data_IF_430854453840
#
_entry.id   IF_430854453840
#
_cell.length_a   1.000
_cell.length_b   1.000
_cell.length_c   1.000
_cell.angle_alpha   90.00
_cell.angle_beta   90.00
_cell.angle_gamma   90.00
#
_symmetry.space_group_name_H-M   'P 1'
#
loop_
_entity.id
_entity.type
_entity.pdbx_description
1 polymer ?
#
# COMPACT_ATOMS: atom_id res chain seq x y z
N UNK A 1 -17.08 -1.51 24.87
CA UNK A 1 -18.18 -2.56 23.87
C UNK A 1 -19.80 -3.02 23.88
N UNK A 2 -19.69 -3.33 25.09
CA UNK A 2 -21.13 -3.56 25.86
C UNK A 2 -22.14 -2.32 25.94
N UNK A 3 -21.61 -0.91 25.80
CA UNK A 3 -22.67 0.27 25.23
C UNK A 3 -23.16 0.11 23.64
N UNK A 4 -22.71 -0.18 22.73
CA UNK A 4 -23.00 -0.69 21.56
C UNK A 4 -23.78 -1.82 21.15
N UNK A 5 -24.11 -3.27 22.13
CA UNK A 5 -24.91 -4.19 22.15
C UNK A 5 -26.21 -3.91 22.09
N UNK A 6 -26.95 -4.12 21.00
CA UNK A 6 -27.96 -3.59 20.17
C UNK A 6 -28.37 -2.71 20.00
N UNK A 7 -27.15 -2.35 19.49
CA UNK A 7 -27.36 -0.70 18.46
C UNK A 7 -26.97 -1.07 16.88
N UNK A 8 -27.17 -0.11 16.01
CA UNK A 8 -26.46 0.05 14.79
C UNK A 8 -25.16 -0.02 14.99
N UNK A 9 -24.07 -0.69 14.63
CA UNK A 9 -22.91 -0.77 14.98
C UNK A 9 -22.62 0.69 14.07
N UNK A 10 -21.59 1.40 14.52
CA UNK A 10 -21.23 2.57 14.07
C UNK A 10 -20.10 2.15 12.63
N UNK A 11 -21.01 1.67 12.05
CA UNK A 11 -20.04 1.74 10.16
C UNK A 11 -19.35 0.52 10.63
N UNK A 12 -18.55 -0.17 9.83
CA UNK A 12 -17.68 -1.11 9.37
C UNK A 12 -16.60 -1.49 10.83
N UNK A 13 -16.19 -0.40 11.17
CA UNK A 13 -15.10 -0.70 12.47
C UNK A 13 -16.22 -0.96 13.42
N UNK A 14 -16.94 -0.64 14.04
CA UNK A 14 -17.49 -0.43 15.34
C UNK A 14 -17.93 -2.46 15.14
N UNK A 15 -18.59 -2.87 13.67
CA UNK A 15 -18.88 -3.68 13.76
C UNK A 15 -17.87 -4.96 13.69
N UNK A 16 -16.72 -4.80 13.15
CA UNK A 16 -15.64 -5.26 13.53
C UNK A 16 -14.97 -5.51 15.16
N UNK A 17 -15.23 -4.58 15.42
CA UNK A 17 -15.04 -4.68 16.92
C UNK A 17 -15.61 -5.44 17.35
N UNK A 18 -17.20 -5.62 17.53
CA UNK A 18 -17.97 -6.39 18.04
C UNK A 18 -17.68 -8.10 17.69
N UNK A 19 -17.54 -8.09 16.31
CA UNK A 19 -16.99 -9.49 15.76
C UNK A 19 -15.88 -9.98 16.41
N UNK A 20 -14.78 -9.10 17.11
CA UNK A 20 -13.83 -9.71 17.78
C UNK A 20 -13.95 -10.07 19.12
N UNK A 21 -15.09 -9.20 19.77
CA UNK A 21 -15.15 -9.50 21.23
C UNK A 21 -16.54 -10.55 21.57
N UNK A 22 -16.75 -11.05 20.06
CA UNK A 22 -17.13 -12.17 19.92
C UNK A 22 -18.94 -11.87 19.92
N UNK A 23 -19.06 -10.52 19.98
CA UNK A 23 -20.37 -10.24 19.79
C UNK A 23 -21.60 -10.55 19.42
N UNK A 24 -22.90 -10.52 19.30
CA UNK A 24 -23.65 -10.99 18.45
C UNK A 24 -23.58 -9.45 17.21
N UNK A 25 -23.21 -9.90 15.91
CA UNK A 25 -23.13 -9.00 14.88
C UNK A 25 -24.17 -9.96 13.27
N UNK A 26 -25.33 -9.29 13.53
CA UNK A 26 -25.86 -9.66 12.26
C UNK A 26 -25.58 -8.94 10.91
N UNK A 27 -25.51 -7.61 10.91
CA UNK A 27 -25.62 -6.46 10.09
C UNK A 27 -24.19 -6.59 8.87
N UNK A 28 -22.95 -7.03 9.01
CA UNK A 28 -21.90 -7.03 8.70
C UNK A 28 -21.22 -8.38 8.81
N UNK A 29 -20.39 -8.75 7.77
CA UNK A 29 -20.14 -10.03 7.97
C UNK A 29 -18.73 -9.58 7.00
N UNK A 30 -17.04 -9.78 7.60
CA UNK A 30 -15.90 -9.27 7.23
C UNK A 30 -15.31 -10.89 6.44
N UNK A 31 -15.20 -10.80 5.21
CA UNK A 31 -14.73 -12.12 4.46
C UNK A 31 -13.24 -12.21 4.31
N UNK A 32 -12.72 -11.20 4.59
CA UNK A 32 -10.85 -11.49 4.94
C UNK A 32 -10.47 -11.48 6.52
N UNK A 33 -10.57 -12.56 7.30
CA UNK A 33 -10.35 -13.13 8.47
C UNK A 33 -8.65 -11.87 9.11
N UNK A 34 -7.97 -11.68 7.94
CA UNK A 34 -6.14 -10.72 8.10
C UNK A 34 -6.57 -9.72 8.96
N UNK A 35 -7.99 -8.79 8.85
CA UNK A 35 -8.05 -7.81 9.79
C UNK A 35 -8.56 -7.88 10.76
N UNK A 36 -9.01 -9.33 11.95
CA UNK A 36 -9.10 -9.44 12.96
C UNK A 36 -7.74 -9.71 13.41
N UNK A 37 -6.79 -10.08 12.92
CA UNK A 37 -5.81 -10.26 13.93
C UNK A 37 -5.23 -8.74 14.35
N UNK A 38 -5.65 -7.28 13.91
CA UNK A 38 -5.20 -6.27 14.25
C UNK A 38 -5.76 -5.41 15.41
N UNK A 39 -6.37 -6.24 16.18
CA UNK A 39 -7.22 -5.39 17.04
C UNK A 39 -6.33 -6.35 18.47
N UNK A 40 -5.50 -7.53 18.34
CA UNK A 40 -5.33 -7.93 19.46
C UNK A 40 -3.33 -8.03 19.40
N UNK A 41 -2.85 -7.42 18.38
CA UNK A 41 -1.50 -7.30 18.26
C UNK A 41 -0.68 -6.59 19.34
N UNK A 42 -0.05 -6.87 20.49
CA UNK A 42 0.59 -6.22 20.71
C UNK A 42 1.88 -5.54 20.54
N UNK A 43 2.44 -5.49 19.59
CA UNK A 43 3.73 -5.16 18.54
C UNK A 43 3.38 -4.15 17.77
N UNK A 44 1.61 -3.67 17.54
CA UNK A 44 1.05 -2.62 16.96
C UNK A 44 1.15 -1.46 18.12
N UNK A 45 0.63 -1.67 18.98
CA UNK A 45 0.81 -1.09 20.65
C UNK A 45 2.63 -0.40 20.71
N UNK A 46 2.86 -1.67 20.74
CA UNK A 46 4.85 -1.34 20.64
C UNK A 46 5.04 0.08 19.74
N UNK A 47 4.57 -0.64 18.79
CA UNK A 47 5.23 0.61 17.25
C UNK A 47 4.43 1.74 17.13
N UNK A 48 3.21 1.61 17.57
CA UNK A 48 2.44 3.13 17.77
C UNK A 48 2.92 4.18 19.01
N UNK A 49 3.64 3.36 20.32
CA UNK A 49 4.27 3.88 21.26
C UNK A 49 5.41 4.38 20.76
N UNK A 50 6.62 3.67 19.97
CA UNK A 50 7.42 3.90 19.80
C UNK A 50 7.88 4.89 18.73
N UNK A 51 6.48 5.22 17.60
CA UNK A 51 6.89 6.31 16.94
C UNK A 51 5.94 7.85 17.81
N UNK A 52 5.19 7.04 18.43
CA UNK A 52 4.57 8.55 19.28
C UNK A 52 6.08 9.13 20.60
N UNK A 53 6.74 8.45 20.95
CA UNK A 53 7.72 8.20 21.52
C UNK A 53 8.93 9.08 21.09
N UNK A 54 9.14 9.31 19.48
CA UNK A 54 10.41 9.24 19.00
C UNK A 54 11.48 8.16 19.28
N UNK A 55 11.26 6.64 19.47
CA UNK A 55 12.04 5.64 19.87
C UNK A 55 12.80 4.94 18.97
N UNK A 56 13.77 4.72 18.87
CA UNK A 56 14.31 3.65 17.73
C UNK A 56 14.23 2.35 18.08
N UNK A 57 13.68 1.35 17.12
CA UNK A 57 13.43 0.02 17.54
C UNK A 57 13.92 -0.88 17.23
N UNK A 58 14.10 -2.35 17.52
CA UNK A 58 14.72 -3.56 17.17
C UNK A 58 13.87 -4.35 17.39
N UNK A 59 13.81 -5.03 16.41
CA UNK A 59 13.19 -6.23 15.89
C UNK A 59 13.31 -7.73 15.72
N UNK A 60 12.60 -8.93 15.10
CA UNK A 60 12.92 -10.15 15.21
C UNK A 60 11.70 -9.93 13.79
N UNK A 61 12.21 -10.10 12.36
CA UNK A 61 11.23 -10.39 11.37
C UNK A 61 11.81 -12.09 10.76
N UNK A 62 10.32 -12.66 10.55
CA UNK A 62 10.32 -13.98 10.40
C UNK A 62 9.79 -14.16 9.14
N UNK A 63 10.09 -14.71 7.77
CA UNK A 63 9.72 -15.07 6.60
C UNK A 63 8.13 -16.07 6.58
N UNK A 64 7.71 -15.85 5.31
CA UNK A 64 6.53 -16.55 5.01
C UNK A 64 6.32 -17.77 5.48
N UNK A 65 7.24 -18.57 5.34
CA UNK A 65 7.72 -19.95 5.81
C UNK A 65 8.15 -20.57 7.02
N UNK A 66 8.25 -19.24 7.75
CA UNK A 66 8.81 -19.10 9.20
C UNK A 66 10.43 -19.89 9.27
N UNK A 67 11.02 -20.25 8.42
CA UNK A 67 12.34 -20.78 8.34
C UNK A 67 13.60 -19.89 8.44
N UNK A 68 13.19 -18.71 8.07
CA UNK A 68 14.63 -17.24 8.02
C UNK A 68 14.29 -16.33 9.21
N UNK A 69 15.18 -16.43 10.19
CA UNK A 69 14.24 -15.29 11.36
C UNK A 69 15.46 -14.42 11.33
N UNK A 70 15.48 -13.21 11.33
CA UNK A 70 16.56 -11.78 11.28
C UNK A 70 16.08 -10.55 11.99
N UNK A 71 17.51 -10.27 12.40
CA UNK A 71 17.00 -9.06 13.55
C UNK A 71 17.00 -7.62 12.64
N UNK A 72 16.26 -6.98 12.92
CA UNK A 72 16.37 -4.99 12.02
C UNK A 72 15.99 -4.19 12.86
N UNK A 73 16.93 -3.09 13.20
CA UNK A 73 16.91 -2.23 14.05
C UNK A 73 16.24 -1.09 13.05
N UNK A 74 15.96 0.17 13.32
CA UNK A 74 15.50 1.36 12.94
C UNK A 74 14.80 2.19 13.73
N UNK A 75 14.68 3.72 12.59
CA UNK A 75 13.69 4.25 13.50
C UNK A 75 12.59 3.78 12.91
N UNK A 76 11.19 3.88 13.30
CA UNK A 76 10.01 3.59 12.83
C UNK A 76 8.93 5.47 12.92
N UNK A 77 8.26 5.09 11.90
CA UNK A 77 8.14 6.33 11.14
C UNK A 77 6.43 6.85 10.86
N UNK A 78 6.12 5.62 10.44
CA UNK A 78 4.71 5.36 10.03
C UNK A 78 3.75 3.91 9.54
N UNK A 79 2.81 4.06 10.25
CA UNK A 79 2.22 2.28 9.63
C UNK A 79 1.31 2.56 8.72
N UNK A 80 1.62 1.54 7.43
CA UNK A 80 0.80 1.98 6.27
C UNK A 80 -0.04 0.62 6.32
N UNK A 81 -1.51 0.49 5.95
CA UNK A 81 -3.06 -0.15 5.44
C UNK A 81 -2.74 -0.16 4.13
N UNK A 82 -2.39 -1.59 3.49
CA UNK A 82 -2.67 -1.64 1.77
C UNK A 82 -3.75 -1.98 1.71
N UNK A 83 -4.49 -0.92 0.87
CA UNK A 83 -5.96 -0.93 0.38
C UNK A 83 -6.49 -2.25 -0.08
N UNK A 84 -5.58 -2.58 -1.34
CA UNK A 84 -5.45 -4.01 -2.01
C UNK A 84 -5.54 -5.35 -0.79
N UNK A 85 -4.59 -5.28 0.13
CA UNK A 85 -4.46 -6.95 0.97
C UNK A 85 -5.12 -6.17 2.25
N UNK A 86 -5.30 -5.76 2.84
CA UNK A 86 -5.29 -5.22 4.27
C UNK A 86 -4.38 -5.48 5.15
N UNK A 87 -2.97 -5.59 4.49
CA UNK A 87 -1.80 -6.26 5.52
C UNK A 87 -1.43 -4.64 5.83
N UNK A 88 -0.64 -4.72 7.07
CA UNK A 88 -0.24 -3.51 7.79
C UNK A 88 1.18 -3.95 7.33
N UNK A 89 2.08 -2.43 7.05
CA UNK A 89 3.48 -2.39 6.84
C UNK A 89 4.01 -1.08 7.53
N UNK A 90 5.22 -1.90 8.35
CA UNK A 90 6.04 -0.56 9.28
C UNK A 90 6.85 0.17 8.80
N UNK A 91 6.74 1.47 7.85
CA UNK A 91 7.36 2.12 7.44
C UNK A 91 8.60 2.67 8.33
N UNK A 92 9.77 1.99 7.99
CA UNK A 92 10.83 2.38 8.93
C UNK A 92 11.99 2.82 8.33
N UNK A 93 12.93 3.68 8.62
CA UNK A 93 14.00 4.48 8.50
C UNK A 93 15.14 3.94 8.79
N UNK A 94 15.97 3.35 7.97
CA UNK A 94 17.25 2.19 8.50
C UNK A 94 18.41 3.88 8.32
N UNK A 95 19.11 4.38 9.58
CA UNK A 95 20.41 5.34 9.67
C UNK A 95 21.22 4.39 8.61
N UNK A 96 21.88 3.32 8.72
CA UNK A 96 22.77 3.09 7.62
C UNK A 96 22.84 2.98 6.26
N UNK A 97 21.14 2.74 5.80
CA UNK A 97 21.38 2.65 4.51
C UNK A 97 20.82 4.03 3.91
N UNK A 98 20.06 4.77 5.05
CA UNK A 98 19.83 6.29 4.61
C UNK A 98 18.54 6.26 3.79
N UNK A 99 17.45 5.11 4.29
CA UNK A 99 16.70 5.20 3.54
C UNK A 99 15.25 4.01 4.26
N UNK A 100 14.44 4.58 3.90
CA UNK A 100 12.55 3.97 4.39
C UNK A 100 12.74 2.49 3.66
N UNK A 101 12.24 1.67 4.47
CA UNK A 101 11.96 0.22 4.38
C UNK A 101 10.36 -0.24 4.72
N UNK A 102 9.69 -1.24 4.19
CA UNK A 102 8.57 -1.22 4.47
C UNK A 102 8.53 -3.09 5.15
N UNK A 103 8.24 -3.28 6.55
CA UNK A 103 8.06 -4.82 7.10
C UNK A 103 6.56 -4.70 7.44
N UNK A 104 6.19 -6.14 7.19
CA UNK A 104 4.56 -6.66 7.18
C UNK A 104 4.92 -6.76 8.94
N UNK A 105 3.59 -6.34 9.34
CA UNK A 105 3.81 -6.52 11.02
C UNK A 105 3.34 -7.74 11.36
N UNK A 106 2.38 -8.67 10.51
CA UNK A 106 2.45 -10.08 10.74
C UNK A 106 3.13 -11.13 10.29
N UNK A 107 5.12 -10.61 10.26
CA UNK A 107 6.16 -11.23 10.12
C UNK A 107 6.86 -10.79 11.32
N UNK A 108 6.46 -9.71 11.99
CA UNK A 108 7.32 -9.48 13.10
C UNK A 108 7.00 -10.19 14.90
N UNK A 109 8.22 -10.18 15.13
CA UNK A 109 8.08 -10.76 16.61
C UNK A 109 9.15 -9.96 17.38
N UNK A 110 8.83 -9.70 18.48
CA UNK A 110 9.63 -9.17 19.88
C UNK A 110 9.90 -7.93 19.40
N UNK A 111 9.16 -6.95 19.58
CA UNK A 111 9.74 -5.41 19.03
C UNK A 111 10.33 -4.94 20.49
N UNK A 112 11.03 -4.66 20.76
CA UNK A 112 12.32 -3.67 21.47
C UNK A 112 12.44 -2.30 21.18
N UNK A 113 11.62 -1.22 22.29
CA UNK A 113 12.26 -0.13 22.11
C UNK A 113 13.88 0.51 22.81
N UNK A 114 14.15 1.00 21.95
CA UNK A 114 15.54 1.30 22.36
C UNK A 114 15.71 3.07 22.71
N UNK A 115 16.62 3.33 22.65
CA UNK A 115 16.84 5.17 23.16
C UNK A 115 15.84 5.93 21.86
N UNK A 116 15.84 7.28 22.69
CA UNK A 116 14.98 8.28 21.77
C UNK A 116 16.23 8.97 21.00
N UNK A 117 15.46 9.02 19.47
CA UNK A 117 15.70 9.57 18.87
C UNK A 117 15.47 10.97 18.13
N UNK A 118 16.30 11.78 17.93
CA UNK A 118 16.49 13.23 17.63
C UNK A 118 15.55 13.63 16.29
N UNK A 119 16.35 12.98 15.68
CA UNK A 119 15.85 12.84 14.04
C UNK A 119 14.42 12.06 13.50
N UNK A 120 14.13 11.70 14.47
CA UNK A 120 13.10 10.92 14.29
C UNK A 120 11.74 11.99 13.18
N UNK A 121 11.50 12.64 14.12
CA UNK A 121 10.47 13.84 13.59
C UNK A 121 11.22 14.67 12.33
N UNK A 122 12.45 14.32 11.42
CA UNK A 122 12.89 15.71 10.49
C UNK A 122 12.50 13.54 9.43
N UNK A 123 12.44 12.49 10.14
CA UNK A 123 12.20 11.28 8.84
C UNK A 123 10.87 11.03 8.44
N UNK A 124 10.32 12.00 9.54
CA UNK A 124 8.61 11.75 9.46
C UNK A 124 8.09 13.08 8.50
N UNK A 125 8.73 13.85 8.73
CA UNK A 125 8.65 14.99 7.63
C UNK A 125 8.80 14.63 6.51
N UNK A 126 10.12 13.79 6.21
CA UNK A 126 10.59 13.80 5.10
C UNK A 126 9.58 12.79 4.29
N UNK A 127 9.23 11.48 5.57
CA UNK A 127 8.07 10.73 4.79
C UNK A 127 7.15 11.58 4.30
N UNK A 128 6.09 12.44 5.02
CA UNK A 128 5.07 12.99 4.30
C UNK A 128 5.34 14.25 3.31
N UNK A 129 6.64 14.45 2.93
CA UNK A 129 6.76 15.48 1.62
C UNK A 129 6.89 14.53 0.76
N UNK A 130 6.67 13.13 0.58
CA UNK A 130 7.29 12.09 -0.44
C UNK A 130 6.25 11.24 0.06
N UNK A 131 4.74 11.54 0.52
CA UNK A 131 3.83 10.14 0.55
C UNK A 131 3.10 10.31 -0.79
N UNK A 132 2.97 11.08 -1.67
CA UNK A 132 2.29 11.30 -2.98
C UNK A 132 3.10 10.41 -3.97
N UNK A 133 4.17 9.71 -3.17
CA UNK A 133 5.22 9.15 -4.84
C UNK A 133 5.25 7.71 -4.12
N UNK A 134 4.83 7.06 -3.07
CA UNK A 134 4.35 5.44 -2.34
C UNK A 134 3.10 5.33 -2.93
N UNK A 135 3.02 4.75 -4.19
CA UNK A 135 1.74 4.28 -4.61
C UNK A 135 0.69 3.14 -4.28
N UNK A 136 2.00 2.21 -3.57
CA UNK A 136 1.29 1.20 -2.64
C UNK A 136 2.03 1.43 -1.23
N UNK A 137 2.70 0.67 -0.95
CA UNK A 137 3.63 0.33 0.19
C UNK A 137 4.96 0.18 0.30
N UNK A 138 5.70 0.30 -1.23
CA UNK A 138 6.97 0.10 -1.22
C UNK A 138 7.70 1.44 -2.05
N UNK A 139 8.65 1.47 -1.24
CA UNK A 139 9.84 2.77 -1.38
C UNK A 139 10.75 2.26 -3.06
N UNK A 140 10.64 1.33 -3.42
CA UNK A 140 12.03 0.26 -4.54
C UNK A 140 12.91 0.28 -3.69
N UNK A 141 13.94 -0.71 -4.64
CA UNK A 141 14.94 -0.84 -3.83
C UNK A 141 16.23 -0.22 -4.01
N UNK A 142 16.28 1.37 -4.52
CA UNK A 142 17.38 2.19 -4.54
C UNK A 142 16.56 3.78 -3.97
N UNK A 143 15.52 4.06 -4.05
CA UNK A 143 15.02 5.62 -3.76
C UNK A 143 15.12 6.26 -4.92
N UNK A 144 15.01 5.24 -6.25
CA UNK A 144 15.34 6.45 -7.25
C UNK A 144 13.57 6.70 -7.71
N UNK A 145 13.10 7.61 -8.32
CA UNK A 145 11.92 7.45 -8.57
C UNK A 145 11.59 7.24 -10.09
N UNK A 146 10.38 6.58 -10.09
CA UNK A 146 10.02 6.62 -11.55
C UNK A 146 9.19 6.87 -12.09
N UNK A 147 9.02 6.94 -13.46
CA UNK A 147 7.96 7.27 -14.18
C UNK A 147 6.98 6.53 -14.74
N UNK A 148 5.77 6.64 -14.80
CA UNK A 148 4.79 5.88 -15.52
C UNK A 148 3.85 6.93 -16.32
N UNK A 149 4.03 6.37 -17.45
CA UNK A 149 2.91 7.03 -18.53
C UNK A 149 2.02 6.17 -18.89
N UNK A 150 0.20 6.27 -18.72
CA UNK A 150 -0.53 5.65 -19.42
C UNK A 150 -1.19 6.21 -20.42
N UNK A 151 -1.01 5.78 -21.61
CA UNK A 151 -1.97 6.51 -22.87
C UNK A 151 -3.30 5.77 -23.25
N UNK A 152 -4.62 5.87 -22.73
CA UNK A 152 -5.90 5.49 -22.96
C UNK A 152 -6.60 5.70 -24.04
N UNK A 153 -7.36 4.95 -24.25
CA UNK A 153 -8.82 5.76 -24.65
C UNK A 153 -10.20 5.66 -24.20
N UNK A 154 -10.51 6.45 -23.79
CA UNK A 154 -12.06 6.19 -23.06
C UNK A 154 -13.22 6.89 -23.62
N UNK A 155 -14.10 6.40 -23.72
CA UNK A 155 -15.18 7.06 -24.74
C UNK A 155 -15.97 7.54 -23.91
N UNK A 156 -15.81 8.57 -23.90
CA UNK A 156 -16.33 9.78 -23.17
C UNK A 156 -17.79 9.89 -22.66
N UNK A 157 -18.34 9.23 -23.71
CA UNK A 157 -19.88 9.31 -23.55
C UNK A 157 -20.71 8.14 -22.84
N UNK A 158 -20.05 6.98 -22.50
CA UNK A 158 -20.44 6.03 -22.03
C UNK A 158 -19.02 5.28 -21.10
N UNK A 159 -18.05 5.59 -20.85
CA UNK A 159 -17.01 5.24 -19.85
C UNK A 159 -16.67 6.50 -19.27
N UNK A 160 -17.25 7.88 -18.81
CA UNK A 160 -16.67 8.61 -18.63
C UNK A 160 -16.09 7.76 -16.47
N UNK A 161 -16.86 6.87 -16.28
CA UNK A 161 -16.54 6.62 -14.98
C UNK A 161 -15.01 6.20 -14.55
N UNK A 162 -14.61 6.13 -15.95
CA UNK A 162 -13.03 5.49 -15.75
C UNK A 162 -12.07 6.48 -15.64
N UNK A 163 -12.81 8.00 -16.41
CA UNK A 163 -11.61 9.41 -15.87
C UNK A 163 -11.72 9.60 -14.35
N UNK A 164 -12.78 9.27 -14.19
CA UNK A 164 -12.92 9.78 -12.14
C UNK A 164 -12.48 8.65 -11.85
N UNK A 165 -12.30 7.25 -12.23
CA UNK A 165 -10.92 6.21 -11.40
C UNK A 165 -10.13 6.53 -11.25
N UNK A 166 -9.69 6.92 -12.65
CA UNK A 166 -8.09 7.38 -12.51
C UNK A 166 -7.84 8.31 -11.78
N UNK A 167 -8.47 9.34 -11.68
CA UNK A 167 -8.24 10.35 -10.68
C UNK A 167 -8.21 10.02 -9.42
N UNK A 168 -9.50 9.17 -8.89
CA UNK A 168 -9.71 9.07 -7.33
C UNK A 168 -8.60 8.10 -7.47
N UNK A 169 -8.02 7.30 -7.71
CA UNK A 169 -7.21 6.52 -7.24
C UNK A 169 -5.88 6.22 -8.05
N UNK A 170 -5.65 7.18 -8.77
CA UNK A 170 -4.39 7.77 -9.11
C UNK A 170 -3.55 8.25 -8.25
N UNK A 171 -3.88 8.90 -7.51
CA UNK A 171 -3.33 9.05 -6.43
C UNK A 171 -2.47 10.61 -6.53
N UNK A 172 -3.39 11.60 -7.43
CA UNK A 172 -2.46 12.58 -7.70
C UNK A 172 -1.65 12.49 -8.75
N UNK A 173 -1.40 11.63 -9.67
CA UNK A 173 -1.44 11.50 -10.84
C UNK A 173 -1.53 12.13 -11.65
N UNK A 174 -1.33 13.27 -13.10
CA UNK A 174 -2.00 13.99 -13.81
C UNK A 174 -2.61 13.62 -15.25
N UNK A 175 -3.72 13.60 -15.45
CA UNK A 175 -4.23 13.09 -16.51
C UNK A 175 -4.82 14.55 -16.92
N UNK A 176 -4.00 14.13 -18.25
CA UNK A 176 -3.97 15.35 -19.35
C UNK A 176 -5.02 14.34 -21.06
N UNK A 177 -6.02 15.05 -21.47
CA UNK A 177 -6.81 15.44 -22.32
C UNK A 177 -5.55 15.58 -23.47
N UNK A 178 -5.41 14.63 -24.10
CA UNK A 178 -4.46 14.79 -25.58
C UNK A 178 -5.82 14.82 -26.75
N UNK A 179 -6.73 14.04 -27.22
CA UNK A 179 -7.49 14.31 -28.35
C UNK A 179 -8.92 14.05 -27.92
N UNK A 180 -9.95 13.98 -28.66
CA UNK A 180 -11.54 12.85 -28.22
C UNK A 180 -11.00 11.52 -27.97
N UNK A 181 -11.63 11.31 -27.02
CA UNK A 181 -11.51 10.01 -26.22
C UNK A 181 -9.96 9.27 -26.04
N UNK A 182 -9.35 10.26 -25.98
CA UNK A 182 -7.61 10.18 -25.83
C UNK A 182 -6.81 10.71 -24.84
N UNK A 183 -6.44 10.13 -23.79
CA UNK A 183 -5.71 10.81 -22.69
C UNK A 183 -4.75 10.17 -22.25
N UNK A 184 -3.52 10.73 -21.33
CA UNK A 184 -2.47 10.48 -20.88
C UNK A 184 -2.59 10.84 -19.70
N UNK A 185 -1.91 9.72 -18.75
CA UNK A 185 -1.82 9.59 -17.06
C UNK A 185 -0.29 9.35 -17.45
N UNK A 186 0.09 10.13 -16.23
CA UNK A 186 1.34 10.46 -15.99
C UNK A 186 1.43 10.13 -14.31
N UNK A 187 2.69 9.78 -13.75
CA UNK A 187 2.38 9.77 -12.19
C UNK A 187 4.42 9.36 -11.73
N UNK A 188 5.33 10.21 -10.87
CA UNK A 188 6.03 9.88 -10.54
C UNK A 188 6.05 9.08 -9.62
N UNK A 189 6.59 8.20 -8.75
CA UNK A 189 6.37 6.83 -7.94
C UNK A 189 8.33 6.44 -7.36
N UNK A 190 7.93 6.06 -6.00
CA UNK A 190 9.06 5.23 -5.77
C UNK A 190 9.60 4.07 -6.58
N UNK A 191 7.75 3.24 -6.51
CA UNK A 191 8.32 1.58 -7.52
C UNK A 191 6.76 1.38 -7.68
N UNK A 192 7.37 1.47 -9.27
CA UNK A 192 6.15 1.48 -10.34
C UNK A 192 5.60 -0.20 -10.42
N UNK A 193 5.99 -1.76 -9.88
CA UNK A 193 5.63 -2.92 -8.86
C UNK A 193 4.64 -2.40 -8.71
N UNK A 194 4.22 -1.55 -7.41
CA UNK A 194 3.04 -1.52 -6.82
C UNK A 194 1.58 -0.60 -7.57
N UNK A 195 1.91 -0.19 -8.39
CA UNK A 195 0.92 0.19 -9.33
C UNK A 195 0.47 -0.78 -10.64
N UNK A 196 1.40 -1.93 -10.64
CA UNK A 196 1.38 -2.95 -11.61
C UNK A 196 -0.03 -3.67 -11.66
N UNK A 197 -0.34 -3.86 -10.47
CA UNK A 197 -1.74 -4.49 -10.28
C UNK A 197 -3.11 -4.20 -10.66
N UNK A 198 -2.63 -2.36 -10.47
CA UNK A 198 -3.87 -1.06 -11.21
C UNK A 198 -3.87 -0.73 -12.29
N UNK A 199 -2.51 -0.82 -13.20
CA UNK A 199 -2.50 -0.78 -14.48
C UNK A 199 -3.51 -1.83 -15.41
N UNK A 200 -3.37 -2.63 -14.41
CA UNK A 200 -4.05 -4.10 -15.80
C UNK A 200 -5.32 -3.63 -15.00
N UNK A 201 -6.43 -3.28 -14.46
CA UNK A 201 -7.74 -2.72 -14.71
C UNK A 201 -7.62 -2.34 -15.46
N UNK A 202 -6.98 -1.57 -16.33
CA UNK A 202 -7.44 -0.55 -17.84
C UNK A 202 -6.70 -1.16 -18.47
N UNK A 203 -6.38 -2.62 -18.92
CA UNK A 203 -5.77 -3.33 -19.71
C UNK A 203 -6.25 -3.21 -21.36
N UNK A 204 -7.95 -3.29 -21.26
CA UNK A 204 -8.89 -3.08 -22.57
C UNK A 204 -8.80 -1.69 -22.63
N UNK A 205 -8.44 -0.58 -22.26
CA UNK A 205 -8.19 0.75 -22.77
C UNK A 205 -6.66 1.59 -23.01
N UNK A 206 -5.36 0.90 -22.41
CA UNK A 206 -4.56 0.96 -22.67
C UNK A 206 -3.50 0.76 -23.98
N UNK A 207 -3.71 2.16 -25.04
CA UNK A 207 -3.41 1.92 -26.33
C UNK A 207 -1.33 1.67 -26.22
N UNK A 208 -0.90 2.66 -24.93
CA UNK A 208 0.36 2.94 -24.77
C UNK A 208 0.35 2.53 -23.25
N UNK A 209 1.92 1.90 -22.56
CA UNK A 209 2.09 1.79 -21.13
C UNK A 209 3.91 2.31 -21.73
N UNK A 210 4.50 3.51 -20.88
CA UNK A 210 5.30 3.53 -20.82
C UNK A 210 5.91 4.15 -19.64
N UNK A 211 7.39 3.71 -19.22
CA UNK A 211 8.20 4.25 -18.12
C UNK A 211 9.68 3.94 -17.92
N UNK A 212 10.01 4.08 -16.64
CA UNK A 212 11.22 4.72 -16.70
C UNK A 212 11.89 3.02 -16.49
N UNK A 213 11.05 2.09 -15.61
CA UNK A 213 11.04 0.99 -15.36
C UNK A 213 11.00 -0.22 -16.05
N UNK A 214 11.56 -0.51 -17.06
CA UNK A 214 11.12 -1.28 -18.30
C UNK A 214 11.26 -2.57 -18.00
N UNK A 215 11.47 -3.28 -16.66
CA UNK A 215 10.69 -4.44 -16.38
C UNK A 215 9.78 -4.52 -16.27
N UNK A 216 8.85 -3.27 -15.82
CA UNK A 216 7.25 -3.12 -15.36
C UNK A 216 6.76 -3.54 -16.49
N UNK A 217 6.89 -2.31 -17.62
CA UNK A 217 6.59 -2.00 -18.89
C UNK A 217 6.81 -3.65 -19.50
N UNK A 218 7.14 -4.50 -19.95
CA UNK A 218 8.07 -5.63 -20.99
C UNK A 218 6.86 -6.57 -19.97
N UNK A 219 6.42 -6.58 -18.67
CA UNK A 219 5.91 -7.73 -18.45
C UNK A 219 4.36 -7.55 -18.10
N UNK A 220 3.58 -6.06 -18.57
CA UNK A 220 2.52 -5.85 -18.94
C UNK A 220 2.65 -6.34 -20.34
N UNK A 221 3.58 -5.59 -21.42
CA UNK A 221 3.43 -6.44 -23.16
C UNK A 221 3.54 -7.82 -23.16
N UNK A 222 4.13 -8.69 -22.43
CA UNK A 222 4.14 -10.24 -22.17
C UNK A 222 2.65 -10.48 -22.01
N UNK A 223 2.05 -9.86 -20.73
CA UNK A 223 0.97 -10.20 -20.33
C UNK A 223 -0.16 -10.09 -21.47
N UNK A 224 0.00 -9.27 -22.14
CA UNK A 224 -1.02 -8.76 -22.99
C UNK A 224 -0.55 -9.76 -24.35
N UNK A 225 0.65 -10.20 -25.17
CA UNK A 225 0.75 -11.53 -25.61
C UNK A 225 -0.05 -12.54 -25.17
N UNK A 226 0.35 -12.70 -24.35
CA UNK A 226 0.13 -14.20 -23.63
C UNK A 226 -1.51 -14.59 -23.73
N UNK A 227 -2.38 -13.24 -23.14
CA UNK A 227 -3.74 -13.10 -22.96
C UNK A 227 -4.32 -13.14 -24.38
N UNK A 228 -3.43 -12.22 -25.62
CA UNK A 228 -4.22 -12.72 -27.06
C UNK A 228 -3.79 -14.41 -27.45
N UNK A 229 -2.46 -14.57 -27.20
CA UNK A 229 -2.45 -16.07 -27.71
C UNK A 229 -3.51 -16.90 -26.88
N UNK A 230 -3.67 -16.72 -25.78
CA UNK A 230 -4.82 -17.60 -25.39
C UNK A 230 -6.40 -17.48 -26.10
N UNK A 231 -6.93 -16.36 -26.48
CA UNK A 231 -8.19 -16.14 -27.35
C UNK A 231 -7.75 -16.29 -28.55
N UNK A 232 -7.12 -16.28 -29.52
CA UNK A 232 -7.01 -16.32 -30.44
C UNK A 232 -6.82 -18.04 -31.31
N UNK A 233 -7.26 -18.88 -30.45
CA UNK A 233 -7.37 -19.97 -31.03
C UNK A 233 -8.75 -20.38 -31.45
#
# INVERSE_FOLDING_TARGET
>A
VKFFQGSAAFGEIGSFIMDNQKLENDRFTFKHYYAAHTLEDGILLDLLSAIRNRCAIEFVNINESGTRVSTFDGIPVKIFVSAATGRRYLCLYKTREKRFFNYRLDHMKEVLLKDFCETAGQHQADLENNLDRVFGVSFGGQNRKEIVCMKLYVNEKTEGFILERLIREGQGGELLRLEKNTYLYTKEVFDSNDMSPWIKTFMGRIIQLEGTNQTVINRFYKDIKRMKEMYED
#
